data_IF_841083193251
#
_entry.id   IF_841083193251
#
_cell.length_a   1.000
_cell.length_b   1.000
_cell.length_c   1.000
_cell.angle_alpha   90.00
_cell.angle_beta   90.00
_cell.angle_gamma   90.00
#
_symmetry.space_group_name_H-M   'P 1'
#
loop_
_entity.id
_entity.type
_entity.pdbx_description
1 polymer ?
#
# COMPACT_ATOMS: atom_id res chain seq x y z
N UNK A 1 14.88 -1.48 -9.47
CA UNK A 1 14.52 -0.77 -10.03
C UNK A 1 13.67 0.59 -9.66
N UNK A 2 14.05 1.90 -10.59
CA UNK A 2 13.73 3.19 -9.90
C UNK A 2 12.02 3.28 -9.52
N UNK A 3 11.79 3.75 -8.03
CA UNK A 3 10.74 4.59 -7.78
C UNK A 3 9.64 5.31 -8.47
N UNK A 4 8.61 5.42 -8.84
CA UNK A 4 7.66 6.19 -8.88
C UNK A 4 6.75 6.75 -8.46
N UNK A 5 6.80 8.11 -8.19
CA UNK A 5 5.73 9.00 -7.42
C UNK A 5 4.82 9.21 -7.91
N UNK A 6 3.46 9.03 -7.50
CA UNK A 6 2.18 9.55 -7.69
C UNK A 6 1.22 9.87 -6.86
N UNK A 7 0.09 10.52 -7.37
CA UNK A 7 -0.92 11.46 -6.20
C UNK A 7 -1.91 10.11 -5.46
N UNK A 8 -2.07 11.03 -4.50
CA UNK A 8 -2.45 10.45 -3.35
C UNK A 8 -4.06 9.51 -3.78
N UNK A 9 -4.79 10.15 -4.88
CA UNK A 9 -6.16 9.54 -5.53
C UNK A 9 -5.94 8.77 -6.36
N UNK A 10 -4.73 8.47 -6.91
CA UNK A 10 -4.28 7.67 -7.94
C UNK A 10 -4.59 6.29 -7.52
N UNK A 11 -5.14 5.63 -8.29
CA UNK A 11 -5.84 4.27 -8.34
C UNK A 11 -5.04 3.06 -9.64
N UNK A 12 -4.39 3.11 -10.48
CA UNK A 12 -4.27 2.78 -11.40
C UNK A 12 -2.49 3.31 -11.33
N UNK A 13 -1.74 2.72 -11.63
CA UNK A 13 -0.21 2.47 -11.66
C UNK A 13 0.11 2.07 -13.08
N UNK A 14 -0.23 2.10 -14.42
CA UNK A 14 -0.10 1.88 -15.41
C UNK A 14 0.58 3.17 -15.99
N UNK A 15 0.70 4.69 -15.50
CA UNK A 15 1.19 5.72 -16.35
C UNK A 15 2.15 6.33 -15.48
N UNK A 16 3.08 7.48 -15.92
CA UNK A 16 4.27 7.82 -15.60
C UNK A 16 3.88 8.64 -14.04
N UNK A 17 2.73 9.19 -13.67
CA UNK A 17 2.47 9.41 -12.02
C UNK A 17 2.92 10.73 -12.22
N UNK A 18 3.35 11.02 -11.30
CA UNK A 18 4.14 12.64 -10.89
C UNK A 18 5.46 12.31 -11.84
N UNK A 19 6.25 11.32 -11.29
CA UNK A 19 7.56 11.31 -12.01
C UNK A 19 8.07 10.11 -11.04
N UNK A 20 9.70 9.73 -11.92
CA UNK A 20 10.57 8.58 -11.23
C UNK A 20 11.45 9.56 -10.60
N UNK A 21 11.65 8.85 -9.45
CA UNK A 21 12.22 8.99 -8.34
C UNK A 21 13.52 8.56 -8.36
N UNK A 22 14.41 8.79 -9.51
CA UNK A 22 15.95 8.96 -9.90
C UNK A 22 17.05 9.28 -9.44
N UNK A 23 16.21 10.12 -8.26
CA UNK A 23 17.75 10.53 -7.72
C UNK A 23 17.92 10.17 -6.11
N UNK A 24 17.11 9.20 -5.68
CA UNK A 24 16.69 8.48 -4.28
C UNK A 24 18.41 7.27 -4.44
N UNK A 25 19.03 7.90 -3.02
CA UNK A 25 20.27 7.71 -2.15
C UNK A 25 19.68 6.04 -2.00
N UNK A 26 18.54 5.90 -1.38
CA UNK A 26 18.48 4.22 -1.26
C UNK A 26 16.78 4.44 -1.14
N UNK A 27 15.88 2.91 -1.60
CA UNK A 27 14.88 3.05 -1.61
C UNK A 27 14.20 1.05 -1.43
N UNK A 28 14.32 1.02 0.04
CA UNK A 28 14.10 -0.22 0.76
C UNK A 28 12.80 -0.79 0.90
N UNK A 29 12.32 -2.03 0.65
CA UNK A 29 11.26 -2.36 1.32
C UNK A 29 11.19 -3.78 1.99
N UNK A 30 10.48 -3.18 2.92
CA UNK A 30 10.71 -4.69 4.08
C UNK A 30 9.23 -5.25 4.36
N UNK A 31 9.00 -6.46 3.91
CA UNK A 31 7.78 -7.42 3.88
C UNK A 31 8.21 -8.47 4.55
N UNK A 32 7.57 -8.35 6.06
CA UNK A 32 7.69 -9.97 6.77
C UNK A 32 6.41 -10.02 6.99
N UNK A 33 6.67 -11.69 6.80
CA UNK A 33 5.07 -12.87 7.21
C UNK A 33 3.90 -12.50 7.85
N UNK A 34 2.78 -12.40 7.85
CA UNK A 34 2.00 -11.99 8.97
C UNK A 34 2.09 -10.63 9.82
N UNK A 35 3.30 -9.51 9.10
CA UNK A 35 3.92 -8.27 9.79
C UNK A 35 3.88 -7.16 9.42
N UNK A 36 5.01 -6.33 9.31
CA UNK A 36 5.00 -5.26 8.84
C UNK A 36 5.30 -5.33 7.26
N UNK A 37 4.86 -4.60 6.03
CA UNK A 37 5.07 -4.64 5.03
C UNK A 37 5.40 -2.89 4.49
N UNK A 38 6.23 -2.43 4.85
CA UNK A 38 6.83 -0.84 4.69
C UNK A 38 8.29 -0.69 3.44
N UNK A 39 7.51 0.71 3.33
CA UNK A 39 8.91 0.81 2.57
C UNK A 39 9.75 2.35 3.43
N UNK A 40 10.67 2.78 3.04
CA UNK A 40 11.78 3.50 3.56
C UNK A 40 12.59 4.63 2.47
N UNK A 41 12.78 5.12 2.21
CA UNK A 41 13.36 6.14 0.78
C UNK A 41 14.28 7.09 1.02
N UNK A 42 15.01 6.93 0.85
CA UNK A 42 16.55 8.50 1.47
C UNK A 42 16.45 9.16 -0.02
N UNK A 43 16.12 10.25 0.25
CA UNK A 43 16.22 11.34 -1.14
C UNK A 43 16.52 13.02 -1.00
N UNK A 44 17.59 12.77 -1.89
CA UNK A 44 17.76 14.26 -1.76
C UNK A 44 16.59 15.78 -1.97
N UNK A 45 16.81 16.73 -1.28
CA UNK A 45 15.82 17.67 -0.48
C UNK A 45 15.82 18.53 -2.20
N UNK A 46 16.69 18.29 -2.89
CA UNK A 46 17.07 19.57 -3.94
C UNK A 46 16.79 18.14 -4.94
N UNK A 47 16.46 17.12 -5.07
CA UNK A 47 15.97 15.70 -6.24
C UNK A 47 14.78 16.05 -6.58
N UNK A 48 14.79 15.87 -8.26
CA UNK A 48 13.82 15.94 -9.10
C UNK A 48 12.67 15.57 -8.28
N UNK A 49 11.62 16.27 -8.29
CA UNK A 49 9.96 16.16 -7.64
C UNK A 49 10.14 16.17 -6.07
N UNK A 50 10.91 16.42 -5.47
CA UNK A 50 11.34 16.54 -3.91
C UNK A 50 10.45 17.48 -3.43
N UNK A 51 9.84 18.29 -4.00
CA UNK A 51 8.82 19.62 -3.71
C UNK A 51 7.36 18.32 -3.57
N UNK A 52 6.93 17.55 -4.34
CA UNK A 52 5.90 16.61 -4.52
C UNK A 52 6.20 15.72 -3.70
N UNK A 53 6.99 15.17 -2.64
CA UNK A 53 6.95 14.46 -1.69
C UNK A 53 6.47 15.48 -0.72
N UNK A 54 5.40 14.39 -0.45
CA UNK A 54 3.95 14.53 0.32
C UNK A 54 3.83 13.37 1.12
N UNK A 55 2.98 13.85 2.48
CA UNK A 55 1.76 12.51 2.83
C UNK A 55 0.68 12.25 2.24
N UNK A 56 0.89 11.47 2.18
CA UNK A 56 -0.90 10.99 1.41
C UNK A 56 -0.27 10.04 -0.18
N UNK A 57 0.63 11.21 -1.08
CA UNK A 57 1.33 10.14 -2.23
C UNK A 57 1.22 8.88 -2.16
N UNK A 58 1.93 8.41 -2.96
CA UNK A 58 1.86 6.98 -3.43
C UNK A 58 2.97 6.72 -4.01
N UNK A 59 3.96 5.77 -3.47
CA UNK A 59 5.22 5.01 -4.20
C UNK A 59 5.48 4.42 -4.75
N UNK A 60 5.66 3.97 -5.78
CA UNK A 60 5.41 2.86 -6.84
C UNK A 60 6.79 1.64 -6.62
N UNK A 61 7.13 1.04 -5.85
CA UNK A 61 8.66 0.38 -5.66
C UNK A 61 8.08 -1.66 -5.73
N UNK A 62 9.50 -1.63 -6.67
CA UNK A 62 9.59 -3.43 -6.02
C UNK A 62 10.15 -4.15 -4.80
N UNK A 63 9.29 -4.92 -4.56
CA UNK A 63 9.79 -5.71 -2.86
C UNK A 63 11.12 -6.52 -3.43
N UNK A 64 11.06 -6.81 -4.21
CA UNK A 64 12.25 -7.98 -4.41
C UNK A 64 12.24 -7.72 -6.16
N UNK A 65 13.31 -7.90 -6.51
CA UNK A 65 13.93 -8.31 -8.32
C UNK A 65 12.46 -9.08 -9.09
N UNK A 66 12.37 -10.41 -8.83
CA UNK A 66 11.48 -10.95 -9.10
C UNK A 66 9.87 -10.46 -8.85
N UNK A 67 9.75 -9.46 -7.76
CA UNK A 67 8.64 -9.26 -7.53
C UNK A 67 7.59 -8.44 -8.62
N UNK A 68 6.71 -8.28 -8.59
CA UNK A 68 5.64 -7.05 -9.11
C UNK A 68 5.80 -5.71 -8.40
N UNK A 69 5.56 -4.91 -8.56
CA UNK A 69 5.72 -2.97 -8.38
C UNK A 69 4.77 -3.35 -7.46
N UNK A 70 4.65 -2.55 -5.78
CA UNK A 70 3.72 -2.49 -5.04
C UNK A 70 3.30 -0.96 -5.20
N UNK A 71 2.36 -0.95 -4.73
CA UNK A 71 1.95 0.94 -4.21
C UNK A 71 2.20 0.57 -2.74
N UNK A 72 2.89 1.93 -2.24
CA UNK A 72 3.41 2.52 -1.00
C UNK A 72 2.56 4.01 -0.63
N UNK A 73 1.73 4.23 0.54
CA UNK A 73 1.18 5.29 0.72
C UNK A 73 2.67 6.01 2.04
N UNK A 74 2.76 7.56 1.64
CA UNK A 74 3.62 7.59 2.23
C UNK A 74 2.48 8.08 3.76
N UNK A 75 3.40 7.71 4.68
CA UNK A 75 2.76 8.60 6.12
C UNK A 75 3.58 9.41 7.28
N UNK A 76 5.27 9.06 6.72
CA UNK A 76 5.82 10.56 7.20
C UNK A 76 6.91 10.75 6.76
N UNK A 77 7.19 12.18 6.39
CA UNK A 77 8.24 12.44 5.57
C UNK A 77 9.38 13.24 7.07
N UNK A 78 10.66 12.69 7.27
CA UNK A 78 11.00 13.45 8.07
C UNK A 78 12.30 14.69 7.68
N UNK A 79 11.98 16.12 9.14
CA UNK A 79 12.44 17.33 8.41
C UNK A 79 13.79 16.43 7.77
N UNK A 80 14.92 17.35 6.82
CA UNK A 80 15.60 17.01 6.15
C UNK A 80 17.10 17.15 7.24
N UNK A 81 18.34 16.47 7.23
CA UNK A 81 19.12 16.40 7.91
C UNK A 81 20.14 16.23 6.93
N UNK A 82 21.43 17.02 6.69
CA UNK A 82 21.95 17.10 5.73
C UNK A 82 21.58 17.15 3.69
N UNK A 83 20.66 17.81 4.26
CA UNK A 83 20.22 17.88 2.22
C UNK A 83 19.30 17.00 2.35
N UNK A 84 19.26 15.64 3.22
CA UNK A 84 18.49 14.38 2.56
C UNK A 84 17.09 14.44 3.29
N UNK A 85 15.86 14.19 2.83
CA UNK A 85 14.43 13.44 3.29
C UNK A 85 14.69 11.89 3.33
N UNK A 86 14.03 11.57 4.32
CA UNK A 86 13.85 10.49 4.44
C UNK A 86 12.19 10.25 4.83
N UNK A 87 12.00 9.39 3.36
CA UNK A 87 10.52 9.27 3.41
C UNK A 87 9.76 7.53 4.00
N UNK A 88 8.80 7.64 4.55
CA UNK A 88 7.99 6.09 5.06
C UNK A 88 6.89 6.42 4.47
N UNK A 89 7.05 4.69 3.94
CA UNK A 89 5.14 4.70 3.59
C UNK A 89 4.88 3.20 3.74
N UNK A 90 3.73 2.74 3.70
CA UNK A 90 3.29 1.85 4.14
C UNK A 90 2.63 1.01 3.05
N UNK A 91 2.12 -0.31 2.73
CA UNK A 91 1.47 -0.91 1.63
C UNK A 91 0.26 -0.44 1.41
N UNK A 92 -0.31 -0.28 0.06
CA UNK A 92 -1.54 0.41 0.29
C UNK A 92 -2.57 -0.83 0.93
N UNK A 93 -2.74 -1.58 1.30
CA UNK A 93 -3.19 -2.90 1.68
C UNK A 93 -3.29 -2.17 3.57
N UNK A 94 -2.63 -1.49 3.84
CA UNK A 94 -3.28 -1.20 5.26
C UNK A 94 -4.39 -0.20 5.43
N UNK A 95 -4.66 0.49 3.96
CA UNK A 95 -5.89 1.38 4.15
C UNK A 95 -6.88 0.46 4.95
N UNK A 96 -7.17 -0.96 4.46
CA UNK A 96 -8.12 -2.13 4.79
C UNK A 96 -8.42 -1.98 6.59
N UNK A 97 -7.60 -1.36 7.34
CA UNK A 97 -7.70 -1.52 8.71
C UNK A 97 -8.56 -0.14 9.11
N UNK A 98 -9.28 0.42 8.03
CA UNK A 98 -9.76 2.02 8.50
C UNK A 98 -11.08 1.24 8.02
N UNK A 99 -11.34 0.36 7.38
CA UNK A 99 -12.81 -0.05 6.57
C UNK A 99 -13.58 -0.95 7.43
N UNK A 100 -14.60 -0.81 8.09
CA UNK A 100 -15.81 -1.01 8.90
C UNK A 100 -16.46 -1.98 8.18
N UNK A 101 -16.49 -2.94 8.67
CA UNK A 101 -17.61 -4.78 8.07
C UNK A 101 -18.55 -4.65 8.75
N UNK A 102 -20.14 -4.36 8.49
CA UNK A 102 -20.73 -5.13 9.01
C UNK A 102 -20.97 -6.33 9.20
N UNK A 103 -21.74 -7.21 10.17
CA UNK A 103 -21.97 -8.63 10.53
C UNK A 103 -22.32 -9.23 9.43
N UNK A 104 -21.24 -10.60 9.28
CA UNK A 104 -21.94 -11.25 8.61
C UNK A 104 -21.92 -13.09 8.81
N UNK A 105 -22.53 -13.90 7.78
CA UNK A 105 -21.83 -15.37 8.42
C UNK A 105 -21.82 -16.22 7.00
N UNK A 106 -20.99 -17.14 6.75
CA UNK A 106 -21.19 -17.78 4.61
C UNK A 106 -19.94 -19.21 5.59
N UNK A 107 -20.18 -20.00 4.59
CA UNK A 107 -19.58 -21.24 4.88
C UNK A 107 -18.61 -21.94 3.76
N UNK A 108 -18.19 -20.43 3.21
CA UNK A 108 -16.94 -20.96 2.28
C UNK A 108 -16.11 -20.05 2.52
N UNK A 109 -14.71 -19.82 2.31
CA UNK A 109 -13.62 -19.15 2.25
C UNK A 109 -13.35 -18.10 1.08
N UNK A 110 -14.22 -18.69 0.03
CA UNK A 110 -14.47 -17.28 -0.99
C UNK A 110 -15.58 -16.93 -0.64
N UNK A 111 -16.61 -16.83 0.13
CA UNK A 111 -17.91 -16.34 0.82
C UNK A 111 -17.22 -15.45 1.46
N UNK A 112 -16.48 -15.79 2.07
CA UNK A 112 -15.41 -14.90 3.17
C UNK A 112 -15.15 -13.43 3.04
N UNK A 113 -14.55 -13.71 2.13
CA UNK A 113 -12.81 -12.92 1.45
C UNK A 113 -14.25 -11.69 0.57
N UNK A 114 -15.17 -12.25 0.28
CA UNK A 114 -16.09 -11.79 -0.71
C UNK A 114 -17.11 -10.96 0.56
N UNK A 115 -17.40 -11.41 1.30
CA UNK A 115 -18.20 -10.72 2.50
C UNK A 115 -17.42 -9.72 2.80
N UNK A 116 -16.00 -10.06 3.58
CA UNK A 116 -15.86 -8.48 3.50
C UNK A 116 -15.75 -6.92 2.82
N UNK A 117 -15.91 -7.71 1.72
CA UNK A 117 -15.65 -6.38 0.44
C UNK A 117 -17.40 -6.20 0.45
N UNK A 118 -18.33 -6.88 0.25
CA UNK A 118 -19.72 -6.76 -0.14
C UNK A 118 -20.40 -5.79 1.40
N UNK A 119 -20.14 -6.49 2.82
CA UNK A 119 -20.69 -5.49 3.77
C UNK A 119 -20.02 -4.41 4.38
N UNK A 120 -18.60 -4.15 3.62
CA UNK A 120 -17.60 -2.75 3.86
C UNK A 120 -19.08 -1.43 3.79
N UNK A 121 -18.85 -0.94 5.16
CA UNK A 121 -19.81 0.37 4.93
C UNK A 121 -19.07 1.18 4.00
N UNK A 122 -17.69 1.47 3.75
CA UNK A 122 -17.18 2.12 2.56
C UNK A 122 -16.98 1.41 1.69
N UNK A 123 -16.67 2.02 0.13
CA UNK A 123 -16.36 1.80 -1.43
C UNK A 123 -14.95 0.74 -0.73
N UNK A 124 -14.84 -0.45 -1.19
CA UNK A 124 -13.53 -1.20 -0.97
C UNK A 124 -12.78 -1.37 -2.14
N UNK A 125 -11.95 -0.84 -2.06
CA UNK A 125 -10.92 -0.47 -3.51
C UNK A 125 -9.94 -2.03 -4.40
N UNK A 126 -10.36 -3.00 -3.32
CA UNK A 126 -9.19 -3.88 -3.31
C UNK A 126 -10.21 -5.09 -3.64
N UNK A 127 -9.65 -5.79 -4.78
CA UNK A 127 -9.90 -6.92 -5.42
C UNK A 127 -9.58 -8.32 -4.61
N UNK A 128 -10.43 -9.20 -3.91
CA UNK A 128 -10.37 -10.49 -2.97
C UNK A 128 -9.77 -12.09 -3.86
N UNK A 129 -9.09 -12.41 -4.08
CA UNK A 129 -8.85 -13.97 -4.63
C UNK A 129 -8.28 -14.70 -3.76
N UNK A 130 -8.83 -16.26 -3.96
CA UNK A 130 -7.92 -17.40 -3.25
C UNK A 130 -8.51 -18.56 -3.91
N UNK A 131 -7.65 -19.57 -3.55
CA UNK A 131 -7.34 -20.84 -4.41
C UNK A 131 -7.93 -22.05 -3.12
N UNK A 132 -8.25 -21.18 -2.05
CA UNK A 132 -8.12 -22.36 -1.12
C UNK A 132 -10.38 -23.23 -1.36
N UNK A 133 -10.53 -23.98 -1.52
CA UNK A 133 -12.00 -24.44 -2.06
C UNK A 133 -12.82 -24.97 -0.77
N UNK A 134 -11.72 -25.46 0.22
CA UNK A 134 -12.18 -25.49 1.61
C UNK A 134 -13.94 -25.01 2.25
N UNK A 135 -14.66 -25.69 2.71
CA UNK A 135 -16.14 -25.34 2.96
C UNK A 135 -15.47 -25.20 4.71
N UNK A 136 -16.01 -23.61 5.06
CA UNK A 136 -15.55 -23.80 6.67
C UNK A 136 -17.14 -22.44 7.15
N UNK A 137 -16.92 -22.80 8.37
CA UNK A 137 -17.76 -21.78 8.95
C UNK A 137 -17.02 -20.67 9.32
N UNK A 138 -17.42 -19.35 9.11
CA UNK A 138 -17.17 -18.08 9.02
C UNK A 138 -18.42 -17.20 9.81
N UNK A 139 -18.11 -16.99 10.57
CA UNK A 139 -19.23 -15.91 11.10
C UNK A 139 -18.34 -14.59 11.89
N UNK A 140 -18.63 -12.93 10.91
CA UNK A 140 -18.32 -12.04 11.53
C UNK A 140 -19.12 -11.64 12.59
N UNK A 141 -19.12 -11.30 14.23
CA UNK A 141 -20.12 -10.67 14.79
C UNK A 141 -19.68 -9.51 15.26
N UNK A 142 -21.17 -8.67 15.54
CA UNK A 142 -20.53 -7.35 16.33
C UNK A 142 -19.73 -7.60 17.49
N UNK A 143 -19.05 -6.62 18.19
CA UNK A 143 -17.61 -6.58 18.74
C UNK A 143 -18.91 -6.64 20.21
#
# INVERSE_FOLDING_TARGET
>A
MIPCLYASMEKKFDNNGIGKMADAHSCVVTEKRNGSFELEMVYPADGIHADQLEEGNIILAKPSDTGRSQPFRIYKIATPIDGKLTVKARHISYQLNVITVSPFATTSCTGALAGLGNHAASECPFEVWTDISSSASFRLSEP
#
